data_IF_867580423676
#
_entry.id   IF_867580423676
#
_cell.length_a   1.000
_cell.length_b   1.000
_cell.length_c   1.000
_cell.angle_alpha   90.00
_cell.angle_beta   90.00
_cell.angle_gamma   90.00
#
_symmetry.space_group_name_H-M   'P 1'
#
loop_
_entity.id
_entity.type
_entity.pdbx_description
1 polymer ?
#
# COMPACT_ATOMS: atom_id res chain seq x y z
N UNK A 1 -20.37 -20.78 7.52
CA UNK A 1 -20.62 -19.05 8.31
C UNK A 1 -19.77 -18.68 8.73
N UNK A 2 -19.19 -17.51 9.15
CA UNK A 2 -18.29 -16.98 9.73
C UNK A 2 -17.88 -16.57 11.03
N UNK A 3 -19.13 -17.28 11.74
CA UNK A 3 -18.99 -17.25 13.30
C UNK A 3 -18.95 -18.56 13.45
N UNK A 4 -18.73 -19.54 12.44
CA UNK A 4 -18.24 -21.15 12.64
C UNK A 4 -16.93 -21.33 13.11
N UNK A 5 -16.82 -22.28 14.25
CA UNK A 5 -15.87 -23.00 14.92
C UNK A 5 -15.28 -23.68 13.64
N UNK A 6 -13.79 -23.43 13.63
CA UNK A 6 -12.71 -23.97 12.70
C UNK A 6 -12.50 -25.20 12.49
N UNK A 7 -12.56 -25.74 13.91
CA UNK A 7 -12.25 -27.02 14.10
C UNK A 7 -13.76 -28.00 13.37
N UNK A 8 -14.91 -27.62 13.10
CA UNK A 8 -16.23 -28.19 12.53
C UNK A 8 -15.20 -28.61 11.24
N UNK A 9 -14.40 -28.18 10.62
CA UNK A 9 -13.89 -28.17 9.08
C UNK A 9 -12.35 -28.91 9.31
N UNK A 10 -11.82 -29.22 10.33
CA UNK A 10 -10.44 -29.66 10.41
C UNK A 10 -10.31 -31.09 10.50
N UNK A 11 -9.54 -31.73 9.95
CA UNK A 11 -9.59 -33.38 10.07
C UNK A 11 -8.18 -33.53 11.59
N UNK A 12 -8.98 -34.43 12.74
CA UNK A 12 -8.53 -34.48 14.00
C UNK A 12 -9.41 -33.74 15.01
N UNK A 13 -8.96 -33.78 16.43
CA UNK A 13 -9.41 -33.15 17.44
C UNK A 13 -8.28 -31.95 17.85
N UNK A 14 -8.41 -30.74 18.23
CA UNK A 14 -8.11 -29.82 17.98
C UNK A 14 -9.11 -28.80 19.45
N UNK A 15 -8.51 -29.59 20.50
CA UNK A 15 -9.07 -28.22 21.89
C UNK A 15 -8.46 -27.30 22.32
N UNK A 16 -7.24 -27.16 21.70
CA UNK A 16 -5.86 -26.42 21.85
C UNK A 16 -6.52 -24.61 21.26
N UNK A 17 -7.32 -25.10 19.98
CA UNK A 17 -7.76 -24.25 19.31
C UNK A 17 -8.86 -22.96 19.79
N UNK A 18 -8.83 -22.75 20.82
CA UNK A 18 -9.88 -21.95 21.81
C UNK A 18 -8.87 -21.07 22.80
N UNK A 19 -9.49 -19.67 22.99
CA UNK A 19 -9.23 -19.19 24.38
C UNK A 19 -10.57 -19.39 25.52
N UNK A 20 -9.98 -19.97 26.03
CA UNK A 20 -11.24 -20.03 27.54
C UNK A 20 -12.41 -20.42 26.94
N UNK A 21 -12.87 -21.57 26.12
CA UNK A 21 -13.90 -21.69 25.44
C UNK A 21 -14.32 -20.98 24.51
N UNK A 22 -14.11 -19.46 24.23
CA UNK A 22 -14.13 -18.74 22.90
C UNK A 22 -13.03 -19.10 21.46
N UNK A 23 -13.88 -20.15 20.41
CA UNK A 23 -12.90 -20.86 19.54
C UNK A 23 -12.68 -19.89 18.38
N UNK A 24 -11.62 -20.47 17.78
CA UNK A 24 -11.44 -19.81 16.59
C UNK A 24 -12.53 -19.82 15.12
N UNK A 25 -12.78 -18.83 15.02
CA UNK A 25 -13.83 -18.43 13.70
C UNK A 25 -13.42 -18.79 12.78
N UNK A 26 -13.76 -18.97 11.59
CA UNK A 26 -13.65 -18.85 10.10
C UNK A 26 -13.51 -16.93 9.78
N UNK A 27 -14.68 -16.19 10.66
CA UNK A 27 -14.02 -14.75 10.40
C UNK A 27 -13.09 -14.80 11.67
N UNK A 28 -12.15 -15.26 11.78
CA UNK A 28 -10.76 -14.99 12.64
C UNK A 28 -9.58 -14.87 11.51
N UNK A 29 -9.93 -16.93 11.00
CA UNK A 29 -9.15 -16.73 10.00
C UNK A 29 -8.94 -15.68 8.64
N UNK A 30 -10.39 -14.51 8.09
CA UNK A 30 -9.93 -14.12 7.66
C UNK A 30 -9.45 -12.52 7.88
N UNK A 31 -9.52 -12.62 8.69
CA UNK A 31 -8.89 -11.00 9.67
C UNK A 31 -7.79 -11.19 9.97
N UNK A 32 -6.79 -11.94 10.62
CA UNK A 32 -5.61 -12.66 11.08
C UNK A 32 -5.82 -12.51 12.62
N UNK A 33 -7.09 -12.33 13.13
CA UNK A 33 -7.31 -12.45 14.34
C UNK A 33 -7.05 -13.47 15.14
N UNK A 34 -6.31 -14.77 15.14
CA UNK A 34 -6.38 -16.02 15.62
C UNK A 34 -6.11 -16.07 17.13
N UNK A 35 -5.42 -14.77 17.50
CA UNK A 35 -5.05 -15.21 19.00
C UNK A 35 -3.97 -15.87 19.22
N UNK A 36 -3.16 -16.99 18.09
CA UNK A 36 -1.89 -17.50 18.58
C UNK A 36 -0.95 -16.76 19.11
N UNK A 37 -0.22 -18.02 20.37
CA UNK A 37 1.21 -17.05 20.58
C UNK A 37 2.12 -17.01 19.90
N UNK A 38 1.94 -17.71 18.92
CA UNK A 38 2.84 -17.93 17.64
C UNK A 38 2.14 -17.77 16.56
N UNK A 39 2.56 -16.38 15.75
CA UNK A 39 1.68 -16.32 14.67
C UNK A 39 1.58 -17.57 13.39
N UNK A 40 2.95 -18.15 13.38
CA UNK A 40 3.07 -19.28 12.33
C UNK A 40 3.59 -20.22 13.40
N UNK A 41 3.37 -22.01 13.20
CA UNK A 41 3.83 -22.84 13.63
C UNK A 41 5.21 -22.73 13.40
N UNK A 42 6.56 -23.49 14.60
CA UNK A 42 7.66 -23.44 14.76
C UNK A 42 8.14 -23.75 12.92
N UNK A 43 7.71 -25.45 12.54
CA UNK A 43 8.47 -26.44 11.50
C UNK A 43 7.98 -25.17 10.27
N UNK A 44 6.74 -24.93 9.88
CA UNK A 44 6.36 -23.65 8.95
C UNK A 44 7.15 -22.56 8.86
N UNK A 45 7.64 -21.97 10.05
CA UNK A 45 8.85 -21.23 9.92
C UNK A 45 9.67 -21.25 9.66
N UNK A 46 10.56 -22.19 9.94
CA UNK A 46 11.89 -22.24 9.98
C UNK A 46 12.29 -22.81 8.46
N UNK A 47 10.76 -23.31 7.75
CA UNK A 47 11.09 -23.62 6.53
C UNK A 47 11.16 -22.46 5.58
N UNK A 48 10.03 -21.46 6.18
CA UNK A 48 9.93 -20.27 5.46
C UNK A 48 11.16 -19.52 5.49
N UNK A 49 11.98 -19.13 6.52
CA UNK A 49 13.16 -18.74 7.09
C UNK A 49 14.35 -19.22 5.97
N UNK A 50 14.08 -20.68 5.71
CA UNK A 50 15.03 -21.23 4.33
C UNK A 50 14.76 -20.75 3.33
N UNK A 51 13.39 -21.17 3.11
CA UNK A 51 12.99 -20.58 1.50
C UNK A 51 13.19 -19.09 1.28
N UNK A 52 13.36 -18.24 2.07
CA UNK A 52 13.58 -16.35 2.41
C UNK A 52 15.36 -16.37 1.92
N UNK A 53 16.05 -17.44 2.74
CA UNK A 53 17.42 -17.22 2.58
C UNK A 53 17.75 -17.80 1.86
N UNK A 54 17.15 -18.58 0.25
CA UNK A 54 17.75 -19.62 0.00
C UNK A 54 18.28 -21.15 -0.07
N UNK A 55 18.23 -21.31 1.39
CA UNK A 55 18.49 -22.65 2.06
C UNK A 55 17.82 -23.70 2.25
N UNK A 56 16.71 -23.36 1.29
CA UNK A 56 15.37 -24.71 1.00
C UNK A 56 15.59 -25.86 0.22
N UNK A 57 15.67 -27.06 0.74
CA UNK A 57 16.09 -27.97 0.09
C UNK A 57 14.61 -29.21 -0.14
N UNK A 58 13.86 -29.25 -1.98
CA UNK A 58 12.58 -29.98 -1.49
C UNK A 58 12.91 -30.92 -1.10
N UNK A 59 13.99 -31.65 -1.01
CA UNK A 59 14.22 -33.24 -1.12
C UNK A 59 14.28 -33.60 0.70
N UNK A 60 15.04 -33.09 1.50
CA UNK A 60 15.30 -32.67 2.75
C UNK A 60 13.91 -32.31 3.74
N UNK A 61 13.27 -31.04 2.78
CA UNK A 61 12.25 -29.63 3.66
C UNK A 61 11.20 -29.79 3.50
N UNK A 62 10.77 -31.47 3.07
CA UNK A 62 9.58 -31.51 2.73
C UNK A 62 8.43 -30.90 3.74
N UNK A 63 7.16 -30.14 3.33
CA UNK A 63 6.34 -30.05 3.86
C UNK A 63 4.39 -29.86 3.17
N UNK A 64 3.66 -30.45 3.90
CA UNK A 64 2.20 -30.42 3.59
C UNK A 64 1.45 -30.09 4.70
N UNK A 65 0.03 -29.93 3.90
CA UNK A 65 -0.97 -29.19 5.00
C UNK A 65 -1.53 -30.52 6.33
N UNK A 66 -0.79 -31.51 5.87
CA UNK A 66 -0.97 -32.61 7.01
C UNK A 66 0.24 -32.38 8.08
N UNK A 67 1.14 -31.81 7.61
CA UNK A 67 2.47 -31.57 8.61
C UNK A 67 1.70 -30.20 9.88
N UNK A 68 1.37 -29.36 8.96
CA UNK A 68 0.35 -28.39 9.14
C UNK A 68 -0.73 -28.61 10.68
N UNK A 69 -1.54 -29.33 9.68
CA UNK A 69 -3.02 -29.82 10.71
C UNK A 69 -1.92 -30.56 12.13
N UNK A 70 -0.77 -31.09 11.56
CA UNK A 70 -0.71 -31.97 13.19
C UNK A 70 0.32 -30.96 14.00
N UNK A 71 0.88 -30.01 13.48
CA UNK A 71 1.58 -28.81 14.66
C UNK A 71 0.32 -27.93 15.10
N UNK A 72 -0.45 -27.76 14.08
CA UNK A 72 -1.55 -27.34 15.09
C UNK A 72 -2.14 -27.97 16.31
N UNK A 73 -2.57 -29.54 16.68
CA UNK A 73 -2.87 -29.92 17.56
C UNK A 73 -1.54 -28.69 19.13
N UNK A 74 -1.05 -28.41 18.43
CA UNK A 74 0.52 -27.91 19.93
C UNK A 74 0.62 -26.47 19.91
N UNK A 75 -0.02 -25.87 19.31
CA UNK A 75 -0.23 -24.62 19.46
C UNK A 75 -0.87 -23.80 20.43
N UNK A 76 -0.33 -22.47 21.13
CA UNK A 76 -1.50 -22.16 21.97
C UNK A 76 -2.04 -20.86 21.78
N UNK A 77 -3.54 -20.73 22.01
CA UNK A 77 -4.13 -19.43 21.92
C UNK A 77 -3.75 -18.95 23.11
N UNK A 78 -3.08 -18.03 23.18
CA UNK A 78 -3.06 -17.01 24.44
C UNK A 78 -4.01 -15.82 24.22
N UNK A 79 -4.20 -15.39 23.35
CA UNK A 79 -5.06 -14.38 23.20
C UNK A 79 -7.08 -14.57 22.82
N UNK A 80 -7.79 -13.89 23.09
CA UNK A 80 -8.86 -14.54 22.44
C UNK A 80 -9.18 -13.81 21.19
N UNK A 81 -9.81 -15.10 20.49
CA UNK A 81 -9.67 -14.64 18.85
C UNK A 81 -10.77 -13.13 18.57
N UNK A 82 -10.56 -12.94 17.60
CA UNK A 82 -11.09 -11.51 17.39
C UNK A 82 -10.68 -10.28 17.78
N UNK A 83 -10.07 -10.18 18.87
CA UNK A 83 -9.62 -9.15 19.92
C UNK A 83 -8.58 -8.63 19.55
N UNK A 84 -7.00 -9.09 18.82
CA UNK A 84 -5.98 -9.04 18.66
C UNK A 84 -5.66 -8.60 17.00
N UNK A 85 -4.94 -8.06 16.23
CA UNK A 85 -4.56 -8.29 15.02
C UNK A 85 -3.00 -8.78 14.84
N UNK A 86 -2.89 -9.80 14.43
CA UNK A 86 -1.56 -10.94 14.27
C UNK A 86 -1.60 -10.99 12.79
N UNK A 87 -1.44 -10.47 11.49
CA UNK A 87 -0.94 -11.04 10.12
C UNK A 87 -0.24 -12.47 10.29
N UNK A 88 -0.54 -13.19 9.82
CA UNK A 88 -0.40 -14.54 9.31
C UNK A 88 -0.39 -15.29 8.02
N UNK A 89 -0.07 -16.04 7.71
CA UNK A 89 -0.27 -16.88 6.57
C UNK A 89 -1.13 -18.41 7.24
N UNK A 90 -1.18 -18.70 8.08
CA UNK A 90 -1.80 -19.39 8.46
C UNK A 90 -3.53 -19.63 8.07
N UNK A 91 -4.19 -18.47 8.00
CA UNK A 91 -5.68 -18.06 8.44
C UNK A 91 -5.84 -18.33 6.61
N UNK A 92 -5.59 -17.97 5.84
CA UNK A 92 -5.14 -18.04 4.48
C UNK A 92 -4.87 -19.78 4.00
N UNK A 93 -4.42 -20.34 4.36
CA UNK A 93 -4.09 -21.54 4.12
C UNK A 93 -5.05 -22.09 4.29
N UNK A 94 -5.16 -22.03 6.07
CA UNK A 94 -6.71 -22.74 6.58
C UNK A 94 -8.03 -22.43 6.14
N UNK A 95 -8.19 -21.39 5.54
CA UNK A 95 -9.22 -20.92 4.50
C UNK A 95 -9.30 -22.12 3.28
N UNK A 96 -8.14 -22.35 2.63
CA UNK A 96 -8.16 -22.73 1.51
C UNK A 96 -8.38 -24.68 1.36
N UNK A 97 -8.08 -24.69 2.98
CA UNK A 97 -8.12 -26.39 2.95
C UNK A 97 -9.51 -26.21 3.14
N UNK A 98 -9.93 -25.70 3.86
CA UNK A 98 -11.93 -25.75 4.38
C UNK A 98 -12.74 -25.64 3.03
N UNK A 99 -12.26 -24.41 2.16
CA UNK A 99 -12.89 -24.31 1.06
C UNK A 99 -12.77 -25.83 0.14
N UNK A 100 -11.74 -26.55 -0.30
CA UNK A 100 -11.46 -27.93 -0.34
C UNK A 100 -12.55 -28.95 -0.05
N UNK A 101 -12.63 -28.72 1.31
CA UNK A 101 -13.65 -29.88 1.85
C UNK A 101 -15.06 -29.29 1.59
N UNK A 102 -15.35 -27.74 1.65
CA UNK A 102 -16.64 -27.46 1.61
C UNK A 102 -17.10 -28.23 0.14
N UNK A 103 -16.62 -27.43 -0.99
CA UNK A 103 -16.53 -27.66 -2.41
C UNK A 103 -16.60 -29.09 -2.95
N UNK A 104 -16.07 -29.75 -2.24
CA UNK A 104 -15.41 -31.15 -2.81
C UNK A 104 -14.29 -31.32 -3.94
N UNK A 105 -13.72 -29.54 -4.69
CA UNK A 105 -12.90 -29.61 -5.34
C UNK A 105 -11.60 -29.21 -4.88
N UNK A 106 -10.15 -29.17 -5.92
CA UNK A 106 -9.04 -29.26 -5.51
C UNK A 106 -8.98 -27.35 -5.57
N UNK A 107 -8.46 -26.36 -4.28
CA UNK A 107 -8.21 -24.87 -3.94
C UNK A 107 -7.45 -24.80 -5.69
N UNK A 108 -6.82 -24.86 -5.96
CA UNK A 108 -6.18 -24.75 -7.78
C UNK A 108 -7.04 -24.51 -8.73
N UNK A 109 -8.33 -25.60 -8.76
CA UNK A 109 -9.22 -25.79 -9.48
C UNK A 109 -10.29 -24.93 -9.55
N UNK A 110 -10.95 -24.82 -7.69
CA UNK A 110 -11.69 -23.39 -8.10
C UNK A 110 -11.19 -22.11 -8.18
N UNK A 111 -10.42 -21.76 -7.79
CA UNK A 111 -9.46 -20.73 -8.41
C UNK A 111 -9.18 -20.68 -9.83
N UNK A 112 -8.73 -21.77 -10.69
CA UNK A 112 -8.70 -21.69 -12.11
C UNK A 112 -9.88 -21.20 -12.28
N UNK A 113 -10.92 -21.88 -11.92
CA UNK A 113 -12.62 -21.73 -12.31
C UNK A 113 -12.77 -20.32 -12.28
N UNK A 114 -12.83 -19.40 -10.88
CA UNK A 114 -12.80 -18.09 -11.04
C UNK A 114 -12.02 -17.24 -11.78
N UNK A 115 -10.57 -17.44 -12.02
CA UNK A 115 -9.86 -16.38 -12.71
C UNK A 115 -9.96 -16.52 -13.99
N UNK A 116 -10.67 -17.56 -14.70
CA UNK A 116 -11.40 -17.62 -16.15
C UNK A 116 -12.63 -16.95 -16.23
N UNK A 117 -13.79 -17.00 -15.12
CA UNK A 117 -14.92 -16.36 -14.72
C UNK A 117 -14.87 -15.02 -15.34
N UNK A 118 -14.25 -14.71 -14.76
CA UNK A 118 -13.73 -13.06 -14.62
C UNK A 118 -12.46 -12.62 -15.23
N UNK A 119 -12.00 -13.82 -16.55
CA UNK A 119 -11.51 -13.10 -17.39
C UNK A 119 -9.95 -12.72 -17.39
N UNK A 120 -9.12 -13.34 -16.28
CA UNK A 120 -7.74 -13.09 -15.72
C UNK A 120 -7.41 -14.64 -16.37
N UNK A 121 -6.93 -14.45 -17.61
CA UNK A 121 -6.60 -15.79 -18.71
C UNK A 121 -4.73 -16.08 -18.24
N UNK A 122 -4.07 -15.02 -17.52
CA UNK A 122 -2.74 -15.46 -17.36
C UNK A 122 -2.34 -15.01 -16.21
N UNK A 123 -3.40 -15.53 -15.15
CA UNK A 123 -3.25 -16.03 -13.43
C UNK A 123 -3.28 -17.14 -13.58
N UNK A 124 -2.86 -17.89 -12.16
CA UNK A 124 -2.19 -19.46 -11.88
C UNK A 124 -1.66 -18.99 -10.79
N UNK A 125 -2.34 -20.08 -9.57
CA UNK A 125 -1.22 -20.35 -8.48
C UNK A 125 0.17 -21.26 -8.57
N UNK A 126 1.30 -20.36 -8.42
CA UNK A 126 2.42 -21.39 -7.57
C UNK A 126 3.38 -22.34 -9.15
N UNK A 127 2.86 -21.66 -10.25
CA UNK A 127 3.03 -23.00 -11.44
C UNK A 127 4.27 -22.13 -12.65
N UNK A 128 5.56 -21.64 -11.54
CA UNK A 128 6.60 -20.73 -12.61
C UNK A 128 6.93 -21.37 -13.38
N UNK A 129 6.52 -22.57 -14.06
CA UNK A 129 7.12 -23.28 -14.90
C UNK A 129 5.88 -23.17 -16.55
N UNK A 130 4.38 -23.07 -16.12
CA UNK A 130 3.73 -21.63 -17.05
C UNK A 130 4.20 -20.70 -17.66
N UNK A 131 4.38 -20.74 -18.86
CA UNK A 131 4.96 -19.08 -19.68
C UNK A 131 5.81 -18.56 -18.91
N UNK A 132 7.02 -19.41 -18.60
CA UNK A 132 8.37 -19.11 -17.97
C UNK A 132 8.92 -18.22 -18.85
N UNK A 133 9.31 -18.11 -19.93
CA UNK A 133 9.42 -16.86 -20.95
C UNK A 133 8.46 -15.60 -20.30
N UNK A 134 7.78 -15.48 -20.21
CA UNK A 134 6.98 -14.23 -19.57
C UNK A 134 7.37 -13.65 -17.72
N UNK A 135 7.50 -14.71 -17.19
CA UNK A 135 7.72 -14.15 -16.46
C UNK A 135 8.90 -13.24 -15.77
N UNK A 136 8.53 -12.38 -14.76
CA UNK A 136 10.23 -11.37 -14.18
C UNK A 136 10.48 -12.01 -13.40
N UNK A 137 12.05 -10.97 -13.46
CA UNK A 137 12.64 -11.50 -12.19
C UNK A 137 12.41 -10.73 -11.22
N UNK A 138 12.29 -11.25 -10.19
CA UNK A 138 12.23 -10.32 -8.73
C UNK A 138 13.78 -9.99 -8.50
N UNK A 139 13.79 -8.82 -7.87
CA UNK A 139 15.10 -8.23 -7.83
C UNK A 139 15.34 -8.02 -5.59
N UNK A 140 16.62 -7.92 -5.19
CA UNK A 140 16.91 -7.24 -3.91
C UNK A 140 17.72 -6.67 -4.49
N UNK A 141 17.87 -5.57 -4.26
CA UNK A 141 18.92 -4.74 -4.62
C UNK A 141 18.87 -5.17 -6.23
N UNK A 142 20.65 -5.08 -6.61
CA UNK A 142 20.86 -5.43 -7.90
C UNK A 142 21.21 -7.11 -8.43
N UNK A 143 20.86 -7.82 -7.27
CA UNK A 143 20.88 -9.32 -7.64
C UNK A 143 19.56 -10.02 -7.35
N UNK A 144 19.59 -10.71 -8.55
CA UNK A 144 18.26 -11.67 -8.89
C UNK A 144 17.87 -12.19 -7.81
N UNK A 145 16.47 -12.22 -7.29
CA UNK A 145 15.81 -12.72 -5.83
C UNK A 145 15.37 -14.37 -6.42
N UNK A 146 15.90 -15.17 -5.55
CA UNK A 146 15.35 -16.71 -5.67
C UNK A 146 13.73 -16.52 -6.01
N UNK A 147 13.23 -17.14 -7.03
CA UNK A 147 11.58 -17.59 -7.09
C UNK A 147 10.98 -17.76 -5.64
N UNK A 148 10.20 -17.54 -5.12
CA UNK A 148 9.30 -17.96 -4.35
C UNK A 148 8.63 -19.21 -3.76
N UNK A 149 8.90 -20.11 -2.56
CA UNK A 149 8.28 -21.14 -2.94
C UNK A 149 6.74 -21.39 -1.51
N UNK A 150 5.59 -21.75 -2.36
CA UNK A 150 4.85 -22.05 -1.64
C UNK A 150 4.43 -23.90 -1.25
N UNK A 151 4.81 -23.59 0.28
CA UNK A 151 5.09 -24.91 1.18
C UNK A 151 3.55 -25.66 0.97
N UNK A 152 2.49 -24.82 0.85
CA UNK A 152 0.93 -25.31 1.04
C UNK A 152 0.27 -24.94 -0.13
N UNK A 153 -1.19 -23.92 -0.42
CA UNK A 153 -1.82 -24.15 -1.27
C UNK A 153 -1.32 -22.74 -2.33
N UNK A 154 -0.84 -22.09 -1.38
CA UNK A 154 -0.58 -20.42 -1.82
C UNK A 154 -1.65 -19.79 -1.85
N UNK A 155 -2.65 -20.12 -0.86
CA UNK A 155 -3.63 -19.43 -0.59
C UNK A 155 -2.86 -17.78 -0.10
N UNK A 156 -2.49 -17.75 0.67
CA UNK A 156 -1.51 -16.78 1.32
C UNK A 156 -0.88 -15.72 0.85
N UNK A 157 -0.27 -16.14 -0.62
CA UNK A 157 0.81 -15.50 -1.50
C UNK A 157 1.27 -16.02 -2.51
N UNK A 158 0.44 -17.27 -3.16
CA UNK A 158 1.20 -18.02 -4.01
C UNK A 158 0.48 -17.76 -5.68
N UNK A 159 -0.35 -16.42 -5.84
CA UNK A 159 -1.07 -16.20 -6.99
C UNK A 159 0.34 -15.39 -7.67
N UNK A 160 0.61 -16.07 -8.90
CA UNK A 160 1.23 -15.56 -10.43
C UNK A 160 0.31 -14.76 -11.40
N UNK A 161 0.65 -13.48 -11.48
CA UNK A 161 -0.46 -13.07 -12.45
C UNK A 161 0.20 -11.53 -13.08
N UNK A 162 -0.75 -11.29 -14.18
CA UNK A 162 -0.24 -10.25 -14.75
C UNK A 162 -0.99 -8.80 -14.68
N UNK A 163 -0.13 -7.81 -14.86
CA UNK A 163 -1.28 -5.81 -14.33
C UNK A 163 -2.51 -6.05 -15.44
N UNK A 164 -2.18 -6.63 -16.68
CA UNK A 164 -3.89 -6.56 -17.37
C UNK A 164 -4.54 -7.54 -16.58
N UNK A 165 -4.68 -8.57 -16.05
CA UNK A 165 -5.08 -9.25 -15.12
C UNK A 165 -5.36 -8.97 -14.46
N UNK A 166 -4.66 -8.69 -13.19
CA UNK A 166 -4.90 -7.42 -12.12
C UNK A 166 -6.01 -6.60 -12.10
N UNK A 167 -5.74 -5.30 -13.30
CA UNK A 167 -6.73 -4.63 -13.80
C UNK A 167 -7.88 -4.91 -13.95
N UNK A 168 -8.10 -6.28 -14.92
CA UNK A 168 -9.36 -6.82 -14.82
C UNK A 168 -10.15 -7.53 -13.80
N UNK A 169 -9.70 -7.89 -12.44
CA UNK A 169 -10.20 -7.90 -11.71
C UNK A 169 -10.50 -7.00 -10.38
N UNK A 170 -9.69 -5.82 -10.30
CA UNK A 170 -9.92 -4.54 -10.24
C UNK A 170 -11.22 -4.32 -10.87
N UNK A 171 -10.89 -3.69 -11.74
CA UNK A 171 -12.53 -2.97 -12.47
C UNK A 171 -13.64 -4.19 -12.18
N UNK A 172 -13.57 -5.69 -12.82
CA UNK A 172 -14.36 -6.24 -12.10
C UNK A 172 -15.49 -5.77 -10.75
N UNK A 173 -14.53 -6.08 -9.85
CA UNK A 173 -14.86 -5.64 -8.35
C UNK A 173 -16.08 -4.40 -7.98
N UNK A 174 -15.49 -3.13 -9.32
CA UNK A 174 -15.78 -1.91 -9.12
C UNK A 174 -16.99 -2.27 -9.92
N UNK A 175 -17.02 -2.49 -11.33
CA UNK A 175 -18.53 -2.77 -12.07
C UNK A 175 -19.41 -3.27 -11.73
N UNK A 176 -19.12 -4.60 -10.76
CA UNK A 176 -20.21 -4.98 -10.07
C UNK A 176 -20.34 -5.09 -8.54
N UNK A 177 -20.12 -3.98 -8.06
CA UNK A 177 -20.21 -3.60 -6.25
C UNK A 177 -21.11 -4.13 -5.33
N UNK A 178 -22.53 -4.20 -6.47
CA UNK A 178 -23.65 -4.54 -6.01
C UNK A 178 -24.10 -5.77 -5.40
N UNK A 179 -23.13 -6.54 -6.62
CA UNK A 179 -23.63 -8.18 -6.43
C UNK A 179 -23.62 -8.93 -4.95
N UNK A 180 -24.35 -9.06 -4.04
CA UNK A 180 -24.14 -9.63 -3.10
C UNK A 180 -22.80 -10.42 -2.30
N UNK A 181 -22.33 -10.65 -3.21
CA UNK A 181 -20.58 -11.81 -3.04
C UNK A 181 -20.08 -10.77 -2.99
N UNK A 182 -19.40 -9.13 -3.66
CA UNK A 182 -18.94 -8.57 -3.74
C UNK A 182 -18.86 -7.29 -2.41
N UNK A 183 -20.12 -7.08 -2.24
CA UNK A 183 -20.57 -6.22 -1.24
C UNK A 183 -20.25 -6.83 -0.10
N UNK A 184 -20.19 -8.32 0.36
CA UNK A 184 -20.22 -9.05 1.54
C UNK A 184 -18.30 -8.90 1.43
N UNK A 185 -17.57 -9.34 0.81
CA UNK A 185 -16.70 -9.89 0.26
C UNK A 185 -15.20 -8.37 0.85
N UNK A 186 -16.33 -7.10 0.22
CA UNK A 186 -15.90 -6.03 0.66
C UNK A 186 -15.81 -5.34 2.44
N UNK A 187 -16.92 -5.71 3.08
CA UNK A 187 -17.28 -5.22 4.27
C UNK A 187 -16.12 -5.33 5.46
N UNK A 188 -15.93 -4.40 6.62
CA UNK A 188 -15.03 -4.40 7.97
C UNK A 188 -15.95 -5.59 8.54
N UNK A 189 -14.73 -6.70 8.59
CA UNK A 189 -15.11 -7.86 9.51
C UNK A 189 -14.63 -7.32 10.98
N UNK A 190 -13.12 -6.82 11.13
CA UNK A 190 -12.51 -6.46 12.52
C UNK A 190 -12.17 -5.21 12.25
N UNK A 191 -11.63 -4.25 13.69
CA UNK A 191 -10.96 -3.21 13.76
C UNK A 191 -10.06 -2.97 14.60
N UNK A 192 -8.45 -3.18 14.21
CA UNK A 192 -7.58 -3.06 14.62
C UNK A 192 -7.60 -1.74 15.73
N UNK A 193 -7.85 -2.02 17.35
CA UNK A 193 -7.64 -1.13 18.49
C UNK A 193 -6.36 -0.67 18.62
N UNK A 194 -5.24 -0.87 18.23
CA UNK A 194 -3.80 -0.06 18.09
C UNK A 194 -4.12 1.01 17.41
N UNK A 195 -4.29 1.19 16.03
CA UNK A 195 -4.22 2.13 15.09
C UNK A 195 -5.46 2.63 13.92
N UNK A 196 -6.17 1.53 14.69
CA UNK A 196 -7.84 1.76 14.37
C UNK A 196 -8.27 1.56 12.69
N UNK A 197 -7.48 0.40 12.25
CA UNK A 197 -7.03 -0.17 10.81
C UNK A 197 -8.18 -1.36 11.02
N UNK A 198 -8.95 -1.22 9.24
CA UNK A 198 -9.84 -1.83 9.54
C UNK A 198 -10.12 -2.76 8.69
N UNK A 199 -9.74 -4.32 8.43
CA UNK A 199 -9.70 -5.57 8.05
C UNK A 199 -11.18 -6.26 7.95
N UNK A 200 -11.03 -6.55 6.51
CA UNK A 200 -12.35 -7.55 6.49
C UNK A 200 -11.92 -9.16 5.52
N UNK A 201 -12.50 -9.23 4.46
CA UNK A 201 -11.99 -10.73 3.98
C UNK A 201 -10.76 -10.54 3.42
N UNK A 202 -9.30 -10.50 4.26
CA UNK A 202 -8.13 -10.42 3.96
C UNK A 202 -7.91 -8.87 3.41
N UNK A 203 -8.38 -8.47 3.43
CA UNK A 203 -8.19 -6.96 2.78
C UNK A 203 -7.69 -5.81 3.76
N UNK A 204 -7.16 -5.60 3.71
CA UNK A 204 -6.49 -4.04 4.59
C UNK A 204 -6.93 -2.40 4.05
N UNK A 205 -6.98 -1.63 5.34
CA UNK A 205 -6.86 -0.69 5.06
C UNK A 205 -8.23 -0.37 4.34
N UNK A 206 -9.58 -0.81 5.30
CA UNK A 206 -10.64 -0.50 4.75
C UNK A 206 -11.25 0.94 5.39
N UNK A 207 -12.09 1.52 4.55
CA UNK A 207 -12.51 2.67 4.79
C UNK A 207 -12.85 3.57 3.86
N UNK A 208 -12.97 5.01 4.08
CA UNK A 208 -14.14 6.47 3.68
C UNK A 208 -12.72 7.31 3.37
N UNK A 209 -11.84 7.22 1.84
CA UNK A 209 -11.49 8.39 1.83
C UNK A 209 -12.14 9.42 1.21
N UNK A 210 -11.52 10.94 1.65
CA UNK A 210 -12.00 12.15 0.78
C UNK A 210 -12.07 12.45 -0.47
N UNK A 211 -11.35 11.94 -1.35
CA UNK A 211 -11.09 12.00 -2.59
C UNK A 211 -11.65 10.50 -3.48
N UNK A 212 -11.24 9.24 -2.51
CA UNK A 212 -11.45 7.89 -2.93
C UNK A 212 -12.65 7.80 -3.14
N UNK A 213 -13.70 8.32 -1.78
CA UNK A 213 -14.71 7.61 -1.08
C UNK A 213 -14.53 6.28 -0.45
N UNK A 214 -15.62 5.05 -0.69
CA UNK A 214 -15.47 3.97 -0.03
C UNK A 214 -13.98 3.18 -0.79
N UNK A 215 -13.25 2.68 0.03
CA UNK A 215 -12.24 2.09 -0.85
C UNK A 215 -12.06 0.94 -0.26
N UNK A 216 -11.15 -0.32 -0.51
CA UNK A 216 -10.53 -1.25 0.50
C UNK A 216 -9.55 -1.43 -0.37
N UNK A 217 -8.15 -2.00 0.04
CA UNK A 217 -7.00 -2.25 -0.80
C UNK A 217 -6.45 -3.84 0.01
N UNK A 218 -5.01 -4.54 -0.67
CA UNK A 218 -3.84 -5.22 -0.28
C UNK A 218 -2.27 -5.18 -0.86
N UNK A 219 -1.81 -5.28 -0.16
CA UNK A 219 -0.56 -5.32 -0.16
C UNK A 219 0.29 -6.19 -0.08
N UNK A 220 1.16 -6.74 -1.48
CA UNK A 220 1.82 -7.96 -1.74
C UNK A 220 3.59 -7.68 -1.48
N UNK A 221 4.30 -8.72 -0.58
CA UNK A 221 5.58 -8.74 -0.81
C UNK A 221 5.84 -10.11 -0.71
N UNK A 222 7.07 -10.51 -1.95
CA UNK A 222 7.35 -11.71 -2.45
C UNK A 222 8.90 -11.64 -2.60
N UNK A 223 9.77 -12.69 -2.61
CA UNK A 223 11.10 -12.49 -2.88
C UNK A 223 11.57 -11.66 -4.31
N UNK A 224 11.60 -10.52 -3.77
CA UNK A 224 12.25 -9.65 -4.82
C UNK A 224 10.69 -8.66 -5.80
N UNK A 225 9.71 -8.81 -5.22
CA UNK A 225 8.38 -8.18 -6.02
C UNK A 225 7.77 -7.76 -4.54
N UNK A 226 7.14 -6.45 -5.55
CA UNK A 226 6.06 -6.16 -4.36
C UNK A 226 4.70 -5.96 -4.99
N UNK A 227 3.45 -5.68 -4.76
CA UNK A 227 2.43 -5.57 -5.47
C UNK A 227 1.33 -4.63 -4.40
N UNK A 228 0.61 -4.26 -5.12
CA UNK A 228 -0.58 -2.96 -4.64
C UNK A 228 -1.57 -3.00 -5.11
N UNK A 229 -2.47 -3.55 -4.75
CA UNK A 229 -4.51 -3.14 -5.42
C UNK A 229 -4.69 -2.30 -4.38
N UNK A 230 -5.80 -1.29 -5.29
CA UNK A 230 -6.34 -0.17 -4.71
C UNK A 230 -7.95 -0.14 -5.11
N UNK A 231 -8.97 -0.34 -4.64
CA UNK A 231 -10.46 -0.47 -5.24
C UNK A 231 -10.96 0.77 -4.50
N UNK A 232 -11.63 1.63 -5.51
CA UNK A 232 -12.48 2.38 -5.11
C UNK A 232 -13.80 2.57 -5.62
N UNK A 233 -14.85 1.73 -5.27
CA UNK A 233 -16.01 1.57 -5.70
C UNK A 233 -16.90 3.29 -5.78
N UNK A 234 -16.86 3.84 -4.63
CA UNK A 234 -17.32 4.82 -4.50
C UNK A 234 -17.24 5.91 -5.64
N UNK A 235 -16.17 6.16 -6.20
CA UNK A 235 -15.43 6.98 -7.04
C UNK A 235 -15.20 6.05 -8.33
N UNK A 236 -15.12 4.51 -8.54
CA UNK A 236 -15.68 4.15 -9.78
C UNK A 236 -13.69 4.70 -10.06
N UNK A 237 -12.90 4.03 -9.45
CA UNK A 237 -11.53 4.20 -9.46
C UNK A 237 -10.57 3.41 -9.05
N UNK A 238 -9.42 2.90 -9.47
CA UNK A 238 -8.39 2.05 -8.83
C UNK A 238 -7.39 1.95 -9.27
N UNK A 239 -6.53 1.50 -8.55
CA UNK A 239 -4.89 1.14 -8.55
C UNK A 239 -4.07 0.02 -8.43
N UNK A 240 -3.67 -0.45 -9.59
CA UNK A 240 -2.49 -1.74 -9.58
C UNK A 240 -1.12 -0.82 -10.34
N UNK A 241 -0.44 -1.85 -8.71
CA UNK A 241 1.15 -1.07 -8.69
C UNK A 241 1.89 -2.46 -8.73
N UNK A 242 2.79 -2.87 -9.44
CA UNK A 242 3.62 -4.13 -9.47
C UNK A 242 5.23 -3.48 -9.83
N UNK A 243 5.83 -4.11 -8.61
CA UNK A 243 7.67 -3.09 -8.84
C UNK A 243 8.38 -4.65 -8.80
N UNK A 244 9.50 -5.02 -9.42
CA UNK A 244 9.69 -6.25 -9.36
C UNK A 244 11.14 -5.89 -8.66
N UNK A 245 11.12 -5.07 -7.63
CA UNK A 245 12.79 -4.90 -6.58
C UNK A 245 11.71 -4.46 -5.23
N UNK A 246 12.76 -4.94 -4.47
CA UNK A 246 11.92 -4.80 -2.94
C UNK A 246 13.71 -3.72 -2.02
N UNK A 247 14.27 -3.29 -3.10
CA UNK A 247 15.71 -2.54 -2.37
C UNK A 247 14.92 -1.46 -1.35
N UNK A 248 15.71 -0.65 -0.86
CA UNK A 248 14.78 0.57 0.04
C UNK A 248 14.76 1.93 -0.77
N UNK A 249 15.23 2.13 -1.77
CA UNK A 249 14.73 2.74 -3.12
C UNK A 249 13.42 2.52 -3.32
N UNK A 250 13.37 1.11 -4.02
CA UNK A 250 12.19 0.42 -4.62
C UNK A 250 10.96 0.56 -3.81
N UNK A 251 11.17 0.01 -2.77
CA UNK A 251 10.26 0.14 -1.64
C UNK A 251 9.82 1.34 -1.38
N UNK A 252 10.41 2.78 -1.08
CA UNK A 252 10.00 4.03 -0.66
C UNK A 252 9.42 4.10 -2.10
N UNK A 253 9.65 4.13 -3.28
CA UNK A 253 9.26 4.53 -4.15
C UNK A 253 7.97 4.18 -4.47
N UNK A 254 7.73 2.69 -4.25
CA UNK A 254 6.58 1.64 -4.36
C UNK A 254 5.28 2.63 -3.48
N UNK A 255 5.32 2.79 -2.12
CA UNK A 255 5.26 3.61 -1.02
C UNK A 255 4.43 4.88 -1.59
N UNK A 256 5.44 5.65 -2.05
CA UNK A 256 5.06 7.23 -2.32
C UNK A 256 4.44 6.80 -3.72
N UNK A 257 4.26 6.23 -4.36
CA UNK A 257 3.44 6.32 -5.59
C UNK A 257 1.81 5.40 -5.36
N UNK A 258 1.94 4.34 -4.16
CA UNK A 258 0.64 3.88 -3.69
C UNK A 258 0.29 4.47 -2.79
N UNK A 259 0.68 5.16 -1.66
CA UNK A 259 0.13 5.49 -0.64
C UNK A 259 -0.13 7.20 -0.55
N UNK A 260 1.60 7.94 -1.06
CA UNK A 260 1.01 9.09 -0.80
C UNK A 260 1.36 10.47 -1.88
N UNK A 261 1.58 10.18 -3.11
CA UNK A 261 0.98 11.06 -4.21
C UNK A 261 0.25 11.06 -5.27
N UNK A 262 0.62 9.86 -5.90
CA UNK A 262 0.39 9.77 -7.36
C UNK A 262 -1.63 9.38 -7.19
N UNK A 263 -1.66 8.71 -6.04
CA UNK A 263 -3.02 8.33 -6.19
C UNK A 263 -4.37 9.62 -5.79
N UNK A 264 -3.84 10.60 -4.75
CA UNK A 264 -5.28 11.30 -4.66
C UNK A 264 -5.03 12.60 -5.79
N UNK A 265 -4.09 12.50 -6.60
CA UNK A 265 -3.74 13.46 -7.66
C UNK A 265 -4.42 12.97 -8.60
N UNK A 266 -4.43 12.06 -8.88
CA UNK A 266 -5.05 11.00 -10.05
C UNK A 266 -6.54 10.69 -10.10
N UNK A 267 -6.98 10.39 -9.03
CA UNK A 267 -8.40 11.12 -8.90
C UNK A 267 -9.01 12.46 -9.26
N UNK A 268 -8.50 13.06 -8.36
CA UNK A 268 -8.80 14.39 -8.32
C UNK A 268 -8.32 15.50 -10.05
N UNK A 269 -7.47 15.12 -10.31
CA UNK A 269 -6.78 15.87 -11.49
C UNK A 269 -6.52 14.01 -13.00
N UNK A 270 -7.42 13.69 -13.31
CA UNK A 270 -7.03 12.48 -14.03
C UNK A 270 -6.11 12.83 -15.42
N UNK A 271 -5.30 13.21 -15.29
CA UNK A 271 -4.05 14.18 -16.37
C UNK A 271 -2.88 13.88 -15.50
N UNK A 272 -1.95 14.58 -16.32
CA UNK A 272 -0.52 14.70 -15.63
C UNK A 272 0.05 15.25 -15.27
N UNK A 273 0.64 15.31 -13.98
CA UNK A 273 1.25 16.08 -12.78
C UNK A 273 1.88 16.99 -13.78
N UNK A 274 1.72 18.47 -14.04
CA UNK A 274 2.88 19.15 -14.59
C UNK A 274 4.45 18.76 -14.08
N UNK A 275 4.60 19.26 -13.05
CA UNK A 275 5.76 18.75 -12.23
C UNK A 275 6.72 18.05 -12.28
N UNK A 276 5.78 16.33 -12.64
CA UNK A 276 6.59 14.98 -12.76
C UNK A 276 6.81 14.78 -14.29
N UNK A 277 6.63 15.65 -15.37
CA UNK A 277 7.10 15.88 -16.47
C UNK A 277 8.84 16.73 -16.40
N UNK A 278 8.86 17.88 -15.29
CA UNK A 278 10.12 18.39 -15.54
C UNK A 278 10.80 18.48 -14.37
N UNK A 279 10.34 17.03 -13.37
CA UNK A 279 11.29 17.15 -12.14
C UNK A 279 12.43 17.19 -12.29
N UNK A 280 13.53 16.96 -13.52
CA UNK A 280 14.80 16.76 -13.46
C UNK A 280 15.24 17.95 -14.03
N UNK A 281 14.10 18.67 -14.90
CA UNK A 281 14.85 19.87 -15.46
C UNK A 281 14.67 20.60 -14.15
N UNK A 282 13.78 21.20 -13.33
CA UNK A 282 13.29 21.52 -11.81
C UNK A 282 14.70 21.48 -10.79
N UNK A 283 15.98 20.05 -10.85
CA UNK A 283 16.59 19.49 -10.29
C UNK A 283 18.20 20.25 -10.72
N UNK A 284 17.92 20.57 -12.17
CA UNK A 284 18.99 20.72 -13.14
C UNK A 284 19.19 22.08 -13.75
N UNK A 285 18.22 22.54 -14.32
CA UNK A 285 18.11 23.86 -14.97
C UNK A 285 16.59 24.58 -14.28
N UNK A 286 16.35 24.78 -13.42
CA UNK A 286 15.03 25.55 -13.04
C UNK A 286 14.19 26.36 -13.84
N UNK A 287 15.24 27.81 -14.46
CA UNK A 287 15.04 28.51 -15.19
C UNK A 287 14.10 28.12 -16.50
N UNK A 288 15.07 26.95 -17.05
CA UNK A 288 14.51 26.15 -18.29
C UNK A 288 12.99 25.64 -18.29
N UNK A 289 13.50 25.16 -16.70
CA UNK A 289 11.94 23.86 -16.30
C UNK A 289 10.65 25.32 -16.38
N UNK A 290 11.07 26.36 -15.47
CA UNK A 290 10.06 27.06 -15.29
C UNK A 290 8.94 28.01 -16.86
N UNK A 291 9.91 28.06 -17.98
CA UNK A 291 10.24 28.04 -19.06
C UNK A 291 8.54 27.02 -19.81
N UNK A 292 9.48 25.83 -19.59
CA UNK A 292 9.24 24.58 -20.33
C UNK A 292 7.30 24.51 -19.15
N UNK A 293 7.09 24.65 -17.72
CA UNK A 293 6.47 24.12 -17.09
C UNK A 293 5.00 25.75 -17.39
N UNK A 294 5.52 26.73 -18.24
CA UNK A 294 4.53 27.66 -18.09
C UNK A 294 3.89 27.80 -19.86
N UNK A 295 4.88 26.74 -20.59
CA UNK A 295 4.09 26.48 -21.82
C UNK A 295 3.89 25.44 -21.70
N UNK A 296 3.67 24.22 -20.95
CA UNK A 296 3.39 22.92 -21.37
C UNK A 296 1.63 23.44 -20.12
N UNK A 297 1.78 24.16 -19.34
CA UNK A 297 0.62 24.54 -18.62
C UNK A 297 -0.54 24.75 -19.29
N UNK A 298 -0.36 25.80 -20.33
CA UNK A 298 -1.57 26.22 -21.60
C UNK A 298 -2.24 24.59 -21.76
N UNK A 299 -1.52 23.79 -22.05
CA UNK A 299 -2.43 22.64 -22.27
C UNK A 299 -3.44 21.36 -21.05
N UNK A 300 -4.23 22.49 -20.87
CA UNK A 300 -4.93 21.94 -19.55
C UNK A 300 -5.94 20.34 -20.56
N UNK A 301 -5.83 20.02 -21.41
CA UNK A 301 -6.39 18.42 -21.51
C UNK A 301 -5.63 17.39 -21.15
N UNK A 302 -4.19 17.64 -20.81
CA UNK A 302 -3.36 16.34 -20.83
C UNK A 302 -2.50 16.87 -19.70
N UNK A 303 -2.46 17.98 -19.27
CA UNK A 303 -1.29 18.56 -17.76
C UNK A 303 -3.08 19.05 -16.81
N UNK A 304 -2.38 18.67 -15.35
CA UNK A 304 -2.68 19.66 -14.53
C UNK A 304 -1.57 20.10 -13.68
N UNK A 305 -1.97 21.58 -12.79
CA UNK A 305 -1.06 22.09 -12.45
C UNK A 305 -1.65 22.36 -10.80
N UNK A 306 -0.92 21.71 -9.45
CA UNK A 306 -0.82 21.97 -8.44
C UNK A 306 -0.03 22.56 -7.46
N UNK A 307 -0.44 23.56 -6.65
CA UNK A 307 1.16 24.12 -5.75
C UNK A 307 1.70 22.81 -4.62
N UNK A 308 0.90 21.56 -4.74
CA UNK A 308 1.90 20.75 -3.82
C UNK A 308 2.83 20.20 -4.10
N UNK A 309 2.73 19.72 -5.55
CA UNK A 309 4.46 18.79 -5.61
C UNK A 309 5.60 19.55 -5.77
N UNK A 310 4.66 20.67 -6.74
CA UNK A 310 6.27 22.43 -6.58
C UNK A 310 6.58 22.58 -4.83
N UNK A 311 5.72 22.58 -4.29
CA UNK A 311 5.82 23.34 -2.47
C UNK A 311 6.77 21.87 -1.82
N UNK A 312 6.54 20.59 -1.88
CA UNK A 312 7.14 19.07 -1.88
C UNK A 312 8.63 19.57 -1.96
N UNK A 313 9.11 19.80 -3.57
CA UNK A 313 10.19 19.95 -3.98
C UNK A 313 11.03 21.09 -3.37
N UNK A 314 10.45 22.35 -3.38
CA UNK A 314 10.79 23.49 -2.49
C UNK A 314 11.30 22.86 -1.15
N UNK A 315 10.49 22.24 -0.47
CA UNK A 315 11.27 21.90 0.89
C UNK A 315 11.98 20.69 0.88
N UNK A 316 12.15 19.69 -0.15
CA UNK A 316 13.52 19.07 -0.40
C UNK A 316 14.43 19.50 -0.42
N UNK A 317 14.45 20.66 -1.53
CA UNK A 317 15.37 21.56 -1.46
C UNK A 317 16.25 21.88 -0.46
N UNK A 318 15.51 22.55 0.62
CA UNK A 318 15.69 23.01 1.80
C UNK A 318 16.32 22.18 2.74
N UNK A 319 15.65 21.12 2.35
CA UNK A 319 16.51 20.00 3.11
C UNK A 319 17.97 19.65 3.08
N UNK A 320 17.94 19.03 1.81
CA UNK A 320 19.06 19.00 1.31
C UNK A 320 20.13 19.92 0.83
N UNK A 321 19.70 21.08 1.94
CA UNK A 321 20.74 22.53 1.90
C UNK A 321 20.89 23.54 1.07
N UNK A 322 20.21 22.86 -0.27
CA UNK A 322 20.28 23.33 -1.58
C UNK A 322 19.18 24.81 -1.13
N UNK A 323 19.29 25.95 -0.20
CA UNK A 323 18.41 26.69 0.15
C UNK A 323 18.20 27.96 -1.02
N UNK A 324 19.10 28.42 -2.05
CA UNK A 324 19.33 29.28 -3.30
C UNK A 324 18.12 28.42 -4.41
N UNK A 325 18.20 27.22 -4.29
CA UNK A 325 17.34 26.29 -5.60
C UNK A 325 15.57 26.31 -4.64
N UNK A 326 15.43 26.42 -2.96
CA UNK A 326 14.55 26.46 -2.47
C UNK A 326 13.67 27.46 -2.87
N UNK A 327 14.59 28.56 -2.28
CA UNK A 327 14.15 29.95 -2.59
C UNK A 327 13.60 30.08 -4.50
N UNK A 328 14.18 30.05 -5.21
CA UNK A 328 14.04 30.61 -6.92
C UNK A 328 12.82 28.83 -6.88
N UNK A 329 12.77 28.06 -6.39
CA UNK A 329 10.93 27.25 -6.67
C UNK A 329 9.94 27.77 -6.29
N UNK A 330 10.07 28.57 -4.65
CA UNK A 330 9.31 29.32 -4.11
C UNK A 330 8.65 30.58 -4.29
N UNK A 331 9.95 31.14 -4.91
CA UNK A 331 9.55 32.47 -5.95
C UNK A 331 8.30 32.32 -7.29
N UNK A 332 9.27 31.27 -8.06
CA UNK A 332 8.45 30.07 -8.78
C UNK A 332 6.36 30.44 -8.73
N UNK A 333 6.69 29.08 -7.52
CA UNK A 333 5.32 29.02 -6.87
C UNK A 333 4.21 30.68 -6.84
N UNK A 334 5.11 31.86 -5.70
CA UNK A 334 4.22 32.69 -5.34
C UNK A 334 3.85 33.35 -7.22
N UNK A 335 4.34 33.53 -7.92
CA UNK A 335 4.51 34.11 -9.52
C UNK A 335 2.95 33.69 -9.74
N UNK A 336 3.91 32.02 -10.25
CA UNK A 336 2.28 31.19 -10.82
C UNK A 336 0.52 30.98 -9.72
N UNK A 337 0.80 30.98 -8.40
CA UNK A 337 -0.15 30.83 -7.41
C UNK A 337 -0.28 32.00 -6.68
N UNK A 338 -0.64 33.09 -7.48
CA UNK A 338 -0.21 34.68 -6.52
C UNK A 338 -1.32 34.90 -5.13
N UNK A 339 -2.27 34.17 -5.15
CA UNK A 339 -3.56 33.87 -4.63
C UNK A 339 -3.24 32.60 -3.27
N UNK A 340 -2.39 32.13 -3.43
CA UNK A 340 -1.78 30.62 -2.53
C UNK A 340 -1.35 31.51 -0.97
N UNK A 341 -1.88 31.63 -0.05
CA UNK A 341 -1.11 31.96 1.29
C UNK A 341 -0.14 30.60 1.86
N UNK A 342 -0.35 29.32 1.69
CA UNK A 342 0.78 28.25 1.65
C UNK A 342 1.84 29.04 1.40
N UNK A 343 2.27 29.31 -0.31
CA UNK A 343 2.99 29.72 -1.22
C UNK A 343 3.89 30.69 -0.91
N UNK A 344 3.46 31.39 -0.11
CA UNK A 344 3.65 32.71 0.55
C UNK A 344 4.24 32.71 2.18
N UNK A 345 3.80 31.64 2.55
CA UNK A 345 4.45 31.24 4.02
C UNK A 345 5.63 30.42 3.89
N UNK A 346 5.55 29.42 2.98
CA UNK A 346 6.64 28.58 2.22
C UNK A 346 8.12 29.03 1.67
N UNK A 347 7.75 30.38 1.15
CA UNK A 347 8.70 31.22 0.75
C UNK A 347 9.21 31.88 1.57
N UNK A 348 8.96 32.65 2.84
CA UNK A 348 9.02 33.56 3.83
C UNK A 348 9.97 32.24 4.71
N UNK A 349 9.33 31.19 4.72
CA UNK A 349 10.30 30.13 5.46
C UNK A 349 11.98 29.91 4.71
N UNK A 350 11.80 29.95 3.76
CA UNK A 350 13.29 29.61 2.78
C UNK A 350 14.03 30.89 3.09
N UNK A 351 13.53 32.27 3.13
CA UNK A 351 13.96 33.23 3.47
C UNK A 351 14.50 33.51 4.69
N UNK A 352 13.86 33.12 6.10
CA UNK A 352 13.85 32.94 7.33
C UNK A 352 15.42 31.72 7.61
N UNK A 353 15.25 30.72 6.82
CA UNK A 353 16.71 29.71 7.03
C UNK A 353 17.97 30.36 6.55
N UNK A 354 18.22 31.38 5.55
CA UNK A 354 19.32 31.98 4.99
C UNK A 354 19.46 33.33 5.95
N UNK A 355 18.45 33.50 6.86
CA UNK A 355 18.47 34.74 7.50
C UNK A 355 18.21 36.29 7.14
N UNK A 356 17.63 36.21 6.03
CA UNK A 356 16.74 37.12 5.12
C UNK A 356 15.25 37.45 5.65
N UNK A 357 16.06 38.63 7.07
CA UNK A 357 14.19 38.38 7.56
C UNK A 357 14.03 39.55 7.01
N UNK A 358 14.13 40.31 6.07
CA UNK A 358 13.14 41.03 5.63
C UNK A 358 12.33 40.73 4.04
N UNK A 359 13.04 39.72 3.70
CA UNK A 359 11.95 39.11 2.78
C UNK A 359 11.20 38.07 3.63
N UNK A 360 11.85 37.48 4.40
CA UNK A 360 10.88 36.83 5.09
C UNK A 360 9.64 37.12 6.00
N UNK A 361 9.53 38.18 6.24
CA UNK A 361 8.53 39.38 6.97
C UNK A 361 7.54 39.55 5.91
N UNK A 362 8.25 39.91 4.92
CA UNK A 362 7.37 40.51 3.46
C UNK A 362 6.48 39.20 2.83
N UNK A 363 6.96 37.97 3.09
CA UNK A 363 6.36 37.19 2.68
C UNK A 363 5.18 36.21 3.51
N UNK A 364 5.66 36.43 5.00
CA UNK A 364 4.39 36.08 5.98
C UNK A 364 3.66 36.73 6.13
N UNK A 365 3.86 38.12 6.04
CA UNK A 365 2.74 39.40 5.77
C UNK A 365 1.54 39.10 4.66
N UNK A 366 1.77 38.81 3.56
CA UNK A 366 1.74 38.36 2.67
C UNK A 366 0.51 37.04 2.74
N UNK A 367 1.39 35.94 3.36
CA UNK A 367 0.59 35.14 3.64
C UNK A 367 -0.44 34.92 4.68
N UNK A 368 -0.59 35.63 5.48
CA UNK A 368 -1.63 36.47 6.25
C UNK A 368 -2.64 37.48 5.97
N UNK A 369 -1.96 37.72 4.91
CA UNK A 369 -3.22 39.32 3.86
C UNK A 369 -4.26 38.14 3.10
N UNK A 370 -3.55 36.63 2.28
CA UNK A 370 -4.61 35.82 2.40
C UNK A 370 -5.42 35.04 3.09
N UNK A 371 -4.82 34.45 4.17
CA UNK A 371 -5.19 33.63 4.96
C UNK A 371 -4.83 34.56 6.58
N UNK A 372 -5.72 34.95 7.51
CA UNK A 372 -5.59 35.19 8.42
C UNK A 372 -5.44 34.58 9.94
N UNK A 373 -5.62 33.13 10.08
CA UNK A 373 -5.78 31.61 9.76
C UNK A 373 -4.18 31.04 10.11
N UNK A 374 -3.50 31.65 9.21
CA UNK A 374 -2.02 30.87 9.29
C UNK A 374 -1.51 31.14 10.45
N UNK A 375 -1.29 30.47 11.71
CA UNK A 375 -0.64 30.63 13.16
C UNK A 375 0.45 29.91 12.59
N UNK A 376 1.42 29.39 11.23
CA UNK A 376 2.76 29.73 11.41
C UNK A 376 3.56 30.80 10.82
N UNK A 377 2.86 31.30 9.74
CA UNK A 377 3.33 33.10 8.99
C UNK A 377 3.10 34.24 11.06
N UNK A 378 1.84 33.78 11.61
CA UNK A 378 2.01 34.45 13.21
C UNK A 378 3.35 34.43 13.65
N UNK A 379 3.73 33.10 14.15
CA UNK A 379 4.93 32.35 14.76
C UNK A 379 6.06 33.23 14.64
N UNK A 380 6.36 33.04 12.98
CA UNK A 380 7.92 33.46 12.31
C UNK A 380 7.95 34.78 12.49
N UNK A 381 6.56 35.87 12.00
CA UNK A 381 6.87 36.97 12.40
C UNK A 381 6.94 37.45 13.35
N UNK A 382 6.64 37.16 14.42
CA UNK A 382 6.99 37.04 16.08
C UNK A 382 8.78 36.98 16.22
N UNK A 383 9.30 35.64 16.08
CA UNK A 383 10.62 35.43 16.37
C UNK A 383 11.18 36.52 15.17
N UNK A 384 10.70 37.10 14.00
CA UNK A 384 11.45 37.88 13.21
C UNK A 384 11.79 39.14 14.21
N UNK A 385 10.44 39.42 14.94
CA UNK A 385 10.79 41.19 15.18
C UNK A 385 11.83 40.90 16.45
N UNK A 386 11.55 39.69 17.34
CA UNK A 386 12.50 39.56 19.02
C UNK A 386 13.73 39.34 17.94
N UNK A 387 14.18 38.62 17.20
CA UNK A 387 15.75 38.46 16.36
C UNK A 387 16.11 40.02 16.23
N UNK A 388 15.20 41.01 15.26
CA UNK A 388 15.62 42.49 15.22
C UNK A 388 15.72 43.06 16.47
N UNK A 389 15.27 42.93 17.47
CA UNK A 389 15.75 43.42 18.71
C UNK A 389 16.49 43.21 19.92
N UNK A 390 17.60 42.30 18.96
CA UNK A 390 18.88 42.00 19.40
C UNK A 390 20.22 42.59 18.75
#
# INVERSE_FOLDING_TARGET
ALDDDVRKYLDGDYPNLEFQGSPITIKNLLTHSLGLKEKTPNRLKALRDKIRDGTYNKDSDSYSIQDLLIELQSVEVNKKPGTVFAYNSVGPELLAYILEKVNNQTFEAQMKTFFKEIGMNNTYLLDYDHQSELLVNGYRNDTIADKDISLLYGAAGGAVATLPDVATYMKYLIENKNELWINEASRTLFVDNEDGEQIGYLWQSIGEGKEEGYFYSKTGTSNGIQSGVLICPGTNYGIVLMVNNTSEEAYNDWGRLFFNQIEPDLIKYPKINLFSTLEEKFINNPESAFNDYRALKKDTTNYFSNTASLNNFGYQMLNENKKQKSISIFKFITEEFPNNANAYDSLGEAYFVIEDYDNALMNYKKSLELNPDNNNAKIYIEKIEMLRQK
#
